data_IF_297362212472
#
_entry.id   IF_297362212472
#
_cell.length_a   1.000
_cell.length_b   1.000
_cell.length_c   1.000
_cell.angle_alpha   90.00
_cell.angle_beta   90.00
_cell.angle_gamma   90.00
#
_symmetry.space_group_name_H-M   'P 1'
#
loop_
_entity.id
_entity.type
_entity.pdbx_description
1 polymer ?
#
# COMPACT_ATOMS: atom_id res chain seq x y z
N UNK A 1 -9.09 42.88 1.15
CA UNK A 1 -9.39 42.02 1.53
C UNK A 1 -9.71 41.75 1.81
N UNK A 2 -9.39 41.80 1.25
CA UNK A 2 -9.81 41.45 2.52
C UNK A 2 -10.32 40.59 2.64
N UNK A 3 -10.41 41.14 2.30
CA UNK A 3 -10.61 40.54 3.36
C UNK A 3 -11.06 40.13 3.26
N UNK A 4 -10.47 39.98 3.55
CA UNK A 4 -11.21 39.77 3.82
C UNK A 4 -11.05 39.37 4.69
N UNK A 5 -11.11 39.64 4.85
CA UNK A 5 -11.16 39.52 5.19
C UNK A 5 -11.38 38.94 5.71
N UNK A 6 -11.16 39.48 5.61
CA UNK A 6 -11.36 39.04 6.45
C UNK A 6 -12.04 38.68 6.97
N UNK A 7 -11.87 39.16 7.32
CA UNK A 7 -12.79 38.07 7.96
C UNK A 7 -12.02 37.86 7.08
N UNK A 8 -12.72 38.10 6.98
CA UNK A 8 -11.80 37.04 6.07
C UNK A 8 -10.75 36.80 6.11
N UNK A 9 -9.83 37.08 7.08
CA UNK A 9 -9.00 36.28 7.63
C UNK A 9 -8.85 35.20 7.94
N UNK A 10 -9.92 34.53 8.75
CA UNK A 10 -10.22 33.90 8.99
C UNK A 10 -10.24 32.02 7.48
N UNK A 11 -11.08 32.99 6.74
CA UNK A 11 -11.46 32.25 5.25
C UNK A 11 -9.98 31.85 4.81
N UNK A 12 -8.79 32.85 4.57
CA UNK A 12 -7.41 32.89 3.93
C UNK A 12 -6.79 31.58 4.66
N UNK A 13 -6.86 32.00 6.19
CA UNK A 13 -6.23 30.87 6.45
C UNK A 13 -6.65 29.69 6.73
N UNK A 14 -7.48 29.56 6.86
CA UNK A 14 -8.32 27.60 6.73
C UNK A 14 -7.56 27.37 5.28
N UNK A 15 -8.07 28.03 4.29
CA UNK A 15 -7.71 27.93 3.03
C UNK A 15 -6.49 27.50 2.50
N UNK A 16 -5.16 28.32 3.33
CA UNK A 16 -3.97 27.57 3.44
C UNK A 16 -3.94 26.31 4.11
N UNK A 17 -4.03 26.47 5.45
CA UNK A 17 -4.52 24.87 6.15
C UNK A 17 -4.66 23.94 4.90
N UNK A 18 -5.76 24.18 4.73
CA UNK A 18 -6.47 22.73 3.43
C UNK A 18 -5.56 22.47 2.38
N UNK A 19 -4.63 23.72 2.08
CA UNK A 19 -4.06 23.42 0.49
C UNK A 19 -2.63 22.70 1.14
N UNK A 20 -2.67 22.93 2.31
CA UNK A 20 -1.04 22.46 2.87
C UNK A 20 -1.44 20.88 3.64
N UNK A 21 -2.58 20.61 3.74
CA UNK A 21 -2.81 19.22 4.54
C UNK A 21 -3.04 18.46 2.88
N UNK A 22 -3.94 19.21 1.65
CA UNK A 22 -3.72 17.96 0.45
C UNK A 22 -2.28 18.10 -0.20
N UNK A 23 -1.55 18.96 0.23
CA UNK A 23 -0.06 18.37 -0.10
C UNK A 23 0.52 17.69 0.37
N UNK A 24 0.43 17.36 1.90
CA UNK A 24 0.83 16.21 2.51
C UNK A 24 0.49 15.17 1.77
N UNK A 25 -0.81 15.22 1.85
CA UNK A 25 -1.85 13.74 1.17
C UNK A 25 -1.44 13.32 -0.15
N UNK A 26 -1.22 13.85 -0.82
CA UNK A 26 -0.53 13.60 -2.22
C UNK A 26 0.88 13.41 -1.83
N UNK A 27 1.64 13.27 -1.19
CA UNK A 27 2.56 13.40 -1.23
C UNK A 27 2.87 11.80 -0.72
N UNK A 28 2.00 11.57 0.34
CA UNK A 28 2.24 9.94 0.89
C UNK A 28 1.65 9.33 0.11
N UNK A 29 0.49 9.53 -0.70
CA UNK A 29 -0.18 9.27 -1.95
C UNK A 29 0.78 8.88 -3.19
N UNK A 30 1.81 9.76 -3.33
CA UNK A 30 2.93 9.14 -4.47
C UNK A 30 3.85 8.27 -3.72
N UNK A 31 4.10 8.56 -2.23
CA UNK A 31 5.23 7.31 -1.98
C UNK A 31 4.50 6.04 -1.55
N UNK A 32 3.18 5.89 -1.49
CA UNK A 32 2.56 4.92 -1.29
C UNK A 32 2.63 4.02 -3.17
N UNK A 33 2.72 4.96 -4.09
CA UNK A 33 2.63 4.37 -5.36
C UNK A 33 4.18 4.09 -6.02
N UNK A 34 5.22 4.57 -5.28
CA UNK A 34 6.65 4.31 -5.64
C UNK A 34 6.47 2.72 -4.80
N UNK A 35 6.15 2.87 -3.42
CA UNK A 35 6.61 1.57 -2.46
C UNK A 35 5.74 0.00 -3.52
N UNK A 36 4.60 0.53 -3.85
CA UNK A 36 3.61 -0.53 -4.34
C UNK A 36 4.54 -1.06 -5.63
N UNK A 37 5.04 0.00 -6.24
CA UNK A 37 5.93 -0.22 -7.68
C UNK A 37 6.92 -1.45 -7.23
N UNK A 38 7.16 -1.31 -6.69
CA UNK A 38 9.00 -1.94 -5.61
C UNK A 38 8.29 -3.69 -5.56
N UNK A 39 6.92 -3.09 -5.02
CA UNK A 39 6.44 -4.51 -4.44
C UNK A 39 6.09 -5.12 -5.70
N UNK A 40 5.62 -4.99 -6.74
CA UNK A 40 5.39 -5.89 -7.98
C UNK A 40 6.62 -6.01 -8.39
N UNK A 41 7.76 -5.09 -8.95
CA UNK A 41 9.32 -5.26 -9.54
C UNK A 41 9.35 -7.13 -8.69
N UNK A 42 9.52 -6.45 -7.09
CA UNK A 42 10.16 -7.82 -6.16
C UNK A 42 8.95 -9.16 -7.16
N UNK A 43 7.94 -8.88 -6.86
CA UNK A 43 7.11 -10.07 -7.19
C UNK A 43 7.15 -10.82 -8.75
N UNK A 44 7.68 -9.82 -9.61
CA UNK A 44 7.79 -10.57 -10.84
C UNK A 44 9.44 -10.81 -10.73
N UNK A 45 10.32 -10.49 -9.92
CA UNK A 45 11.33 -11.31 -10.00
C UNK A 45 11.31 -12.60 -8.68
N UNK A 46 10.90 -13.06 -8.15
CA UNK A 46 10.26 -13.88 -7.49
C UNK A 46 9.28 -15.11 -8.55
N UNK A 47 8.53 -14.60 -9.24
CA UNK A 47 8.02 -15.58 -10.54
C UNK A 47 9.31 -15.52 -10.97
N UNK A 48 10.20 -14.77 -11.88
CA UNK A 48 10.90 -15.13 -13.00
C UNK A 48 11.84 -16.48 -12.05
N UNK A 49 12.70 -16.28 -10.63
CA UNK A 49 13.67 -16.77 -10.68
C UNK A 49 13.05 -17.49 -8.82
N UNK A 50 12.03 -18.27 -8.70
CA UNK A 50 11.44 -18.28 -6.98
C UNK A 50 12.42 -19.10 -6.17
N UNK A 51 13.22 -18.27 -5.65
CA UNK A 51 13.92 -19.00 -4.31
C UNK A 51 13.48 -17.91 -2.83
N UNK A 52 13.74 -19.07 -1.84
CA UNK A 52 13.78 -18.15 -0.50
C UNK A 52 14.31 -16.63 -0.46
N UNK A 53 15.29 -16.80 -1.05
CA UNK A 53 16.02 -14.48 -1.07
C UNK A 53 14.88 -13.93 -1.99
N UNK A 54 14.50 -14.55 -3.11
CA UNK A 54 13.58 -13.57 -4.01
C UNK A 54 12.11 -13.39 -3.26
N UNK A 55 11.60 -14.39 -2.72
CA UNK A 55 10.54 -14.15 -1.96
C UNK A 55 10.77 -13.52 -0.48
N UNK A 56 11.76 -13.65 0.07
CA UNK A 56 11.83 -12.78 0.86
C UNK A 56 11.98 -11.07 1.15
N UNK A 57 12.78 -10.74 -0.18
CA UNK A 57 12.43 -9.72 -0.76
C UNK A 57 11.12 -9.18 -0.77
N UNK A 58 10.10 -9.91 -1.77
CA UNK A 58 9.06 -10.21 -1.76
C UNK A 58 8.41 -9.18 -0.33
N UNK A 59 8.77 -10.41 0.30
CA UNK A 59 7.83 -10.20 1.51
C UNK A 59 7.93 -8.73 2.40
N UNK A 60 9.56 -8.60 2.34
CA UNK A 60 9.70 -7.07 2.94
C UNK A 60 9.21 -6.06 2.21
N UNK A 61 9.41 -5.82 0.80
CA UNK A 61 8.38 -5.04 0.28
C UNK A 61 7.47 -4.51 0.97
N UNK A 62 6.46 -5.58 0.67
CA UNK A 62 4.88 -5.63 1.07
C UNK A 62 4.68 -5.22 2.55
N UNK A 63 5.86 -5.75 3.35
CA UNK A 63 5.49 -5.09 4.84
C UNK A 63 5.85 -3.83 4.82
N UNK A 64 6.69 -3.42 4.32
CA UNK A 64 7.12 -1.76 3.81
C UNK A 64 6.25 -0.96 3.31
N UNK A 65 5.46 -1.29 2.52
CA UNK A 65 4.44 -0.76 2.19
C UNK A 65 3.03 -0.93 3.22
N UNK A 66 2.76 -1.56 3.76
CA UNK A 66 1.91 -2.09 4.83
C UNK A 66 2.01 -0.61 5.94
N UNK A 67 3.40 -1.20 6.40
CA UNK A 67 3.75 -0.46 7.59
C UNK A 67 3.18 1.33 7.59
N UNK A 68 4.00 1.66 5.85
CA UNK A 68 3.89 3.00 5.75
C UNK A 68 2.37 3.58 5.72
N UNK A 69 1.27 2.88 4.96
CA UNK A 69 0.25 3.10 4.87
C UNK A 69 -0.18 3.07 6.64
N UNK A 70 0.35 2.17 7.40
CA UNK A 70 -0.59 2.41 8.81
C UNK A 70 -0.39 3.63 9.47
N UNK A 71 1.02 3.69 9.32
CA UNK A 71 1.50 5.23 10.23
C UNK A 71 0.60 6.44 9.77
N UNK A 72 0.51 6.18 8.51
CA UNK A 72 -0.05 7.24 7.41
C UNK A 72 -1.47 7.16 7.47
N UNK A 73 -2.27 6.33 8.30
CA UNK A 73 -3.85 6.17 8.02
C UNK A 73 -4.51 6.93 8.13
N UNK A 74 -3.94 7.94 9.65
CA UNK A 74 -5.15 9.25 9.81
C UNK A 74 -4.74 10.22 8.81
N UNK A 75 -4.27 10.57 7.95
CA UNK A 75 -4.30 11.33 6.77
C UNK A 75 -4.80 10.90 5.87
N UNK A 76 -4.77 9.24 5.67
CA UNK A 76 -5.71 8.89 4.46
C UNK A 76 -7.15 8.70 4.27
N UNK A 77 -7.74 8.16 5.71
CA UNK A 77 -8.89 7.31 5.88
C UNK A 77 -10.07 9.01 5.79
N UNK A 78 -11.06 8.91 5.42
CA UNK A 78 -12.02 9.43 5.64
C UNK A 78 -12.10 10.88 4.35
N UNK A 79 -11.00 10.95 3.83
CA UNK A 79 -11.19 11.57 2.62
C UNK A 79 -11.68 11.14 1.43
N UNK A 80 -11.44 10.38 1.37
CA UNK A 80 -11.63 9.56 -0.25
C UNK A 80 -12.78 8.43 -0.23
N UNK A 81 -13.34 8.89 0.84
CA UNK A 81 -14.34 7.24 1.03
C UNK A 81 -13.39 6.13 1.13
N UNK A 82 -12.22 6.17 1.43
CA UNK A 82 -11.85 4.91 2.11
C UNK A 82 -12.64 4.22 3.00
N UNK A 83 -13.09 3.30 3.00
CA UNK A 83 -13.14 2.25 4.23
C UNK A 83 -12.14 1.75 4.90
N UNK A 84 -10.82 2.24 5.04
CA UNK A 84 -9.79 2.15 5.35
C UNK A 84 -9.60 3.06 6.55
N UNK A 85 -9.99 1.49 8.03
CA UNK A 85 -9.72 1.57 9.20
C UNK A 85 -8.46 0.64 9.68
N UNK A 86 -7.63 1.03 10.32
CA UNK A 86 -6.82 0.42 11.72
C UNK A 86 -7.53 -1.71 11.57
N UNK A 87 -8.90 -1.45 11.92
CA UNK A 87 -8.89 -2.94 11.82
C UNK A 87 -9.28 -3.83 10.36
N UNK A 88 -9.48 -2.82 9.36
CA UNK A 88 -9.36 -3.40 8.21
C UNK A 88 -8.06 -3.68 7.76
N UNK A 89 -7.13 -2.98 7.81
CA UNK A 89 -5.81 -2.84 7.29
C UNK A 89 -5.44 -4.08 8.07
N UNK A 90 -5.75 -4.04 9.61
CA UNK A 90 -4.77 -5.63 9.84
C UNK A 90 -5.50 -6.91 9.38
N UNK A 91 -6.98 -7.19 9.00
CA UNK A 91 -7.65 -8.21 8.21
C UNK A 91 -6.74 -8.52 6.86
N UNK A 92 -6.21 -7.04 6.07
CA UNK A 92 -6.00 -7.58 5.05
C UNK A 92 -4.55 -7.66 5.28
N UNK A 93 -3.70 -7.58 6.18
CA UNK A 93 -2.18 -8.05 6.51
C UNK A 93 -2.66 -9.01 6.52
N UNK A 94 -3.52 -9.81 7.23
CA UNK A 94 -3.55 -11.04 7.79
C UNK A 94 -3.60 -11.79 6.91
N UNK A 95 -4.26 -11.51 5.50
CA UNK A 95 -5.16 -12.29 4.46
C UNK A 95 -4.22 -12.26 3.52
N UNK A 96 -2.86 -11.49 3.50
CA UNK A 96 -1.32 -10.87 2.42
C UNK A 96 -0.74 -12.47 2.96
N UNK A 97 -0.43 -12.18 4.35
CA UNK A 97 0.05 -13.29 5.32
C UNK A 97 -0.61 -14.58 4.39
N UNK A 98 -1.30 -14.96 4.80
CA UNK A 98 -1.91 -16.07 4.46
C UNK A 98 -0.93 -17.12 2.89
N UNK A 99 -1.57 -15.97 2.27
CA UNK A 99 -1.38 -16.08 0.51
C UNK A 99 0.23 -16.22 0.19
N UNK A 100 0.92 -15.06 1.47
CA UNK A 100 2.45 -15.78 1.23
C UNK A 100 3.06 -17.18 1.65
N UNK A 101 2.35 -17.27 3.13
CA UNK A 101 2.68 -18.74 3.66
C UNK A 101 2.21 -19.80 2.31
N UNK A 102 1.51 -19.83 1.72
CA UNK A 102 0.57 -20.49 0.30
C UNK A 102 1.78 -20.28 -0.42
N UNK A 103 2.18 -19.65 -0.75
CA UNK A 103 3.65 -19.18 -2.11
C UNK A 103 4.59 -20.02 -1.22
N UNK A 104 5.35 -19.94 0.10
CA UNK A 104 6.09 -20.75 0.70
C UNK A 104 5.81 -22.12 0.88
N UNK A 105 5.00 -22.75 1.08
CA UNK A 105 4.91 -24.12 1.10
C UNK A 105 4.82 -24.60 -0.57
N UNK A 106 4.36 -24.02 -1.11
CA UNK A 106 4.62 -24.30 -2.88
C UNK A 106 6.37 -24.09 -3.31
N UNK A 107 6.60 -23.35 -2.57
CA UNK A 107 7.98 -22.99 -2.92
C UNK A 107 9.24 -24.37 -2.47
N UNK A 108 8.48 -24.95 -1.55
CA UNK A 108 8.92 -26.19 -0.73
C UNK A 108 9.18 -27.32 -1.84
N UNK A 109 7.90 -27.16 -3.12
CA UNK A 109 7.58 -28.55 -3.69
C UNK A 109 8.63 -29.12 -4.84
N UNK A 110 8.98 -30.45 -5.01
CA UNK A 110 9.83 -30.48 -5.86
C UNK A 110 8.73 -30.09 -7.22
N UNK A 111 7.81 -30.39 -7.84
CA UNK A 111 7.51 -29.74 -8.88
C UNK A 111 6.49 -28.81 -8.71
N UNK A 112 7.17 -27.46 -8.75
CA UNK A 112 6.85 -25.65 -8.64
C UNK A 112 5.93 -25.09 -9.93
N UNK A 113 4.41 -25.30 -9.85
CA UNK A 113 3.81 -24.47 -11.00
C UNK A 113 3.92 -23.15 -10.87
N UNK A 114 5.17 -22.37 -11.83
CA UNK A 114 5.40 -21.18 -12.20
C UNK A 114 3.71 -20.39 -12.60
N UNK A 115 3.17 -20.92 -13.14
CA UNK A 115 1.62 -20.19 -12.93
C UNK A 115 1.07 -20.08 -12.02
N UNK A 116 0.78 -21.49 -11.39
CA UNK A 116 0.18 -20.59 -9.87
C UNK A 116 0.84 -19.96 -8.92
N UNK A 117 2.12 -19.59 -8.86
CA UNK A 117 2.76 -19.03 -8.13
C UNK A 117 2.92 -17.53 -8.88
N UNK A 118 2.96 -17.64 -9.79
CA UNK A 118 2.24 -15.76 -10.77
C UNK A 118 1.05 -15.33 -10.38
N UNK A 119 -0.09 -16.00 -10.31
CA UNK A 119 -0.91 -15.97 -9.83
C UNK A 119 -1.52 -15.75 -8.60
N UNK A 120 -0.91 -16.23 -7.37
CA UNK A 120 -0.88 -16.14 -6.25
C UNK A 120 -0.28 -14.39 -6.03
N UNK A 121 0.78 -14.53 -6.51
CA UNK A 121 1.80 -13.14 -6.35
C UNK A 121 0.96 -12.32 -7.54
N UNK A 122 -0.38 -12.14 -8.10
CA UNK A 122 -0.92 -11.25 -8.78
C UNK A 122 -2.35 -11.43 -7.75
N UNK A 123 -2.80 -11.92 -6.70
CA UNK A 123 -4.06 -11.92 -6.39
C UNK A 123 -3.16 -11.00 -5.21
N UNK A 124 -2.12 -11.27 -4.59
CA UNK A 124 -1.53 -10.40 -3.65
C UNK A 124 -1.29 -8.68 -4.41
N UNK A 125 -0.66 -8.70 -4.61
CA UNK A 125 -1.24 -7.37 -5.45
C UNK A 125 -2.05 -6.85 -5.65
N UNK A 126 -2.71 -7.40 -5.94
CA UNK A 126 -4.45 -6.74 -6.45
C UNK A 126 -5.10 -6.43 -5.14
N UNK A 127 -4.94 -6.89 -4.12
CA UNK A 127 -5.28 -7.01 -2.69
C UNK A 127 -4.37 -5.00 -2.17
N UNK A 128 -3.22 -5.09 -2.26
CA UNK A 128 -2.44 -3.80 -2.28
C UNK A 128 -3.16 -2.85 -3.35
N UNK A 129 -2.90 -3.17 -4.73
CA UNK A 129 -3.51 -2.09 -5.28
C UNK A 129 -5.03 -1.75 -4.70
N UNK A 130 -6.10 -2.57 -4.14
CA UNK A 130 -7.13 -2.23 -4.06
C UNK A 130 -6.89 -1.20 -2.31
N UNK A 131 -6.24 -1.45 -1.61
CA UNK A 131 -5.99 -0.85 -0.56
C UNK A 131 -5.93 0.70 -0.87
N UNK A 132 -5.12 1.07 -1.87
CA UNK A 132 -4.65 2.32 -1.97
C UNK A 132 -5.48 3.20 -3.30
N UNK A 133 -6.16 2.48 -3.63
CA UNK A 133 -7.03 2.97 -4.90
C UNK A 133 -8.32 3.33 -4.66
#
# INVERSE_FOLDING_TARGET
KTGKKDGVRGSSSSSFVGMFEEAEEQAIRKTIEEMVTEVVEAGNDFVRSPTPNTLKKYKSHIKQVLEYIEKHLYKLSGKYDYDLSQPRLHIIAEEIDEKLDNIASLLLQAERDTLVMAEKVGEINGIIFDIYR
#
